data_IF_151489173155
#
_entry.id   IF_151489173155
#
_cell.length_a   1.000
_cell.length_b   1.000
_cell.length_c   1.000
_cell.angle_alpha   90.00
_cell.angle_beta   90.00
_cell.angle_gamma   90.00
#
_symmetry.space_group_name_H-M   'P 1'
#
loop_
_entity.id
_entity.type
_entity.pdbx_description
1 polymer ?
#
# COMPACT_ATOMS: atom_id res chain seq x y z
N UNK A 1 -9.34 3.26 -30.61
CA UNK A 1 -10.82 2.89 -29.96
C UNK A 1 -11.29 4.14 -29.63
N UNK A 2 -12.61 3.59 -30.98
CA UNK A 2 -13.36 4.77 -31.10
C UNK A 2 -14.96 4.28 -30.38
N UNK A 3 -15.07 3.42 -29.18
CA UNK A 3 -16.53 3.32 -28.52
C UNK A 3 -16.47 4.38 -26.74
N UNK A 4 -17.57 4.59 -26.53
CA UNK A 4 -17.97 5.68 -26.06
C UNK A 4 -18.45 4.48 -24.89
N UNK A 5 -17.90 4.70 -23.66
CA UNK A 5 -17.91 3.52 -22.47
C UNK A 5 -18.92 4.39 -21.20
N UNK A 6 -19.78 3.66 -20.78
CA UNK A 6 -20.00 4.16 -19.13
C UNK A 6 -19.92 3.20 -18.17
N UNK A 7 -20.10 3.81 -16.77
CA UNK A 7 -20.06 2.70 -15.74
C UNK A 7 -21.04 3.79 -14.53
N UNK A 8 -21.02 3.18 -13.34
CA UNK A 8 -21.75 3.87 -11.77
C UNK A 8 -20.09 4.16 -11.10
N UNK A 9 -19.31 5.30 -10.71
CA UNK A 9 -18.49 5.88 -10.23
C UNK A 9 -18.11 5.52 -8.89
N UNK A 10 -19.08 5.15 -7.98
CA UNK A 10 -19.87 4.98 -6.71
C UNK A 10 -19.47 3.94 -5.98
N UNK A 11 -19.35 3.47 -4.69
CA UNK A 11 -19.83 2.50 -4.56
C UNK A 11 -21.16 1.90 -4.65
N UNK A 12 -21.33 0.32 -4.75
CA UNK A 12 -23.00 0.12 -4.80
C UNK A 12 -23.12 0.21 -3.52
N UNK A 13 -24.10 1.02 -2.73
CA UNK A 13 -25.00 0.74 -1.72
C UNK A 13 -26.05 1.83 -1.53
N UNK A 14 -27.13 1.98 -0.32
CA UNK A 14 -27.94 3.19 -0.29
C UNK A 14 -26.54 4.45 0.32
N UNK A 15 -27.18 5.25 -1.21
CA UNK A 15 -26.46 6.65 -0.38
C UNK A 15 -27.26 8.37 -0.51
N UNK A 16 -26.73 9.43 -0.42
CA UNK A 16 -27.51 10.72 -0.82
C UNK A 16 -27.31 10.85 -2.77
N UNK A 17 -26.06 10.30 -3.20
CA UNK A 17 -25.78 10.50 -4.69
C UNK A 17 -24.90 9.18 -5.12
N UNK A 18 -25.60 8.77 -6.16
CA UNK A 18 -24.78 7.96 -7.40
C UNK A 18 -24.26 8.39 -8.62
N UNK A 19 -23.09 8.27 -9.01
CA UNK A 19 -22.69 9.16 -10.37
C UNK A 19 -22.12 8.02 -10.93
N UNK A 20 -22.71 8.37 -12.41
CA UNK A 20 -22.64 7.44 -13.28
C UNK A 20 -21.66 8.47 -14.35
N UNK A 21 -20.44 7.79 -14.78
CA UNK A 21 -19.65 8.19 -15.78
C UNK A 21 -19.45 7.91 -17.77
N UNK A 22 -20.13 8.79 -18.26
CA UNK A 22 -19.48 8.47 -20.19
C UNK A 22 -18.78 9.01 -20.13
N UNK A 23 -17.78 8.39 -21.25
CA UNK A 23 -16.67 8.94 -21.72
C UNK A 23 -16.53 8.44 -23.38
N UNK A 24 -16.60 9.02 -24.19
CA UNK A 24 -16.33 8.97 -25.44
C UNK A 24 -16.57 9.94 -26.52
N UNK A 25 -16.72 9.75 -27.87
CA UNK A 25 -16.97 10.50 -28.92
C UNK A 25 -18.86 10.90 -28.86
N UNK A 26 -19.66 9.59 -28.40
CA UNK A 26 -21.05 9.61 -28.12
C UNK A 26 -21.27 9.66 -27.00
N UNK A 27 -20.27 10.29 -25.97
CA UNK A 27 -20.90 11.01 -24.37
C UNK A 27 -21.84 11.63 -24.50
N UNK A 28 -21.32 13.24 -25.06
CA UNK A 28 -22.44 14.13 -25.61
C UNK A 28 -24.05 14.01 -25.42
N UNK A 29 -24.25 13.15 -26.58
CA UNK A 29 -25.20 12.69 -27.52
C UNK A 29 -26.40 12.22 -26.41
N UNK A 30 -25.03 10.74 -25.60
CA UNK A 30 -26.29 10.22 -24.88
C UNK A 30 -26.73 10.90 -24.13
N UNK A 31 -26.09 12.03 -23.09
CA UNK A 31 -26.92 13.30 -22.21
C UNK A 31 -27.79 13.59 -22.48
N UNK A 32 -27.57 13.97 -24.09
CA UNK A 32 -28.88 15.08 -24.11
C UNK A 32 -30.04 14.34 -24.70
N UNK A 33 -29.93 13.11 -25.19
CA UNK A 33 -31.30 12.07 -25.23
C UNK A 33 -31.92 11.99 -24.15
N UNK A 34 -30.99 11.31 -22.77
CA UNK A 34 -30.95 10.93 -21.34
C UNK A 34 -31.97 12.46 -20.95
N UNK A 35 -31.65 13.61 -21.32
CA UNK A 35 -32.40 14.62 -20.87
C UNK A 35 -33.00 15.47 -21.46
N UNK A 36 -33.12 14.94 -22.72
CA UNK A 36 -34.14 15.89 -23.57
C UNK A 36 -33.88 17.13 -23.77
N UNK A 37 -32.31 17.71 -23.80
CA UNK A 37 -32.12 18.85 -23.92
C UNK A 37 -30.87 19.06 -24.89
N UNK A 38 -30.46 19.78 -25.36
CA UNK A 38 -29.22 20.28 -26.40
C UNK A 38 -28.14 20.82 -25.64
N UNK A 39 -28.60 22.18 -24.95
CA UNK A 39 -27.74 22.90 -24.54
C UNK A 39 -27.04 22.76 -23.09
N UNK A 40 -25.55 22.25 -23.43
CA UNK A 40 -24.80 22.15 -22.39
C UNK A 40 -23.54 22.83 -22.56
N UNK A 41 -23.04 23.78 -22.10
CA UNK A 41 -21.99 24.80 -21.61
C UNK A 41 -20.87 23.55 -20.84
N UNK A 42 -19.76 23.49 -21.26
CA UNK A 42 -18.61 22.63 -20.52
C UNK A 42 -18.44 23.11 -18.80
N UNK A 43 -18.36 21.98 -18.34
CA UNK A 43 -18.21 22.17 -16.43
C UNK A 43 -19.34 23.03 -15.83
N UNK A 44 -20.22 23.16 -16.72
CA UNK A 44 -21.31 23.98 -15.91
C UNK A 44 -22.31 22.93 -15.46
N UNK A 45 -22.87 22.73 -14.27
CA UNK A 45 -23.93 21.94 -13.69
C UNK A 45 -25.18 22.11 -13.80
N UNK A 46 -25.80 21.22 -14.31
CA UNK A 46 -27.15 21.21 -14.86
C UNK A 46 -28.03 20.47 -14.00
N UNK A 47 -29.16 21.07 -13.25
CA UNK A 47 -30.59 20.11 -12.80
C UNK A 47 -31.24 19.51 -13.70
N UNK A 48 -31.40 18.35 -14.06
CA UNK A 48 -31.96 17.87 -15.34
C UNK A 48 -32.96 16.54 -14.80
N UNK A 49 -34.06 16.79 -15.40
CA UNK A 49 -34.74 15.52 -15.61
C UNK A 49 -34.24 14.35 -16.48
N UNK A 50 -33.91 12.88 -16.22
CA UNK A 50 -33.58 12.10 -16.51
C UNK A 50 -34.36 10.95 -17.06
N UNK A 51 -34.49 10.81 -18.34
CA UNK A 51 -35.64 9.84 -19.10
C UNK A 51 -34.94 8.74 -19.57
N UNK A 52 -35.49 7.18 -19.59
CA UNK A 52 -35.23 6.63 -20.39
C UNK A 52 -36.79 5.88 -20.90
N UNK A 53 -36.59 5.46 -22.60
CA UNK A 53 -37.84 5.28 -23.11
C UNK A 53 -39.26 6.50 -22.88
N UNK A 54 -39.16 7.47 -22.45
CA UNK A 54 -40.41 8.24 -21.89
C UNK A 54 -40.36 8.50 -20.61
N UNK A 55 -39.81 7.32 -19.87
CA UNK A 55 -40.47 7.09 -18.46
C UNK A 55 -38.79 8.31 -17.42
N UNK A 56 -39.70 9.16 -17.07
CA UNK A 56 -39.11 9.49 -15.83
C UNK A 56 -38.26 8.76 -15.18
N UNK A 57 -37.23 8.96 -15.03
CA UNK A 57 -36.03 8.18 -13.98
C UNK A 57 -35.36 8.59 -12.37
N UNK A 58 -35.19 10.29 -12.86
CA UNK A 58 -35.00 10.83 -11.88
C UNK A 58 -34.39 12.63 -12.25
N UNK A 59 -34.60 12.92 -11.15
CA UNK A 59 -34.15 14.76 -11.07
C UNK A 59 -32.62 14.78 -10.46
N UNK A 60 -31.82 14.80 -11.97
CA UNK A 60 -30.28 14.51 -11.51
C UNK A 60 -29.11 15.82 -12.13
N UNK A 61 -28.29 15.85 -11.15
CA UNK A 61 -27.10 16.79 -11.26
C UNK A 61 -26.09 16.27 -12.41
N UNK A 62 -26.09 17.31 -13.86
CA UNK A 62 -25.56 16.63 -15.20
C UNK A 62 -24.40 17.64 -15.51
N UNK A 63 -23.03 17.21 -15.49
CA UNK A 63 -22.20 18.10 -15.99
C UNK A 63 -21.44 17.38 -17.79
N UNK A 64 -21.07 18.02 -18.30
CA UNK A 64 -20.48 18.04 -19.87
C UNK A 64 -18.64 18.40 -19.63
N UNK A 65 -17.45 17.39 -19.72
CA UNK A 65 -16.42 17.87 -19.78
C UNK A 65 -15.95 17.56 -21.62
N UNK A 66 -15.66 19.00 -21.93
CA UNK A 66 -15.46 18.69 -23.48
C UNK A 66 -13.87 18.57 -23.65
N UNK A 67 -13.95 17.59 -24.69
CA UNK A 67 -12.38 16.97 -24.94
C UNK A 67 -11.60 18.43 -25.18
N UNK A 68 -10.17 18.26 -24.72
CA UNK A 68 -9.18 17.58 -24.25
C UNK A 68 -9.63 17.63 -22.45
N UNK A 69 -10.05 18.71 -21.98
CA UNK A 69 -10.24 19.14 -20.76
C UNK A 69 -11.11 17.97 -20.08
N UNK A 70 -10.43 17.09 -19.89
CA UNK A 70 -11.56 15.74 -19.22
C UNK A 70 -10.81 14.90 -18.40
N UNK A 71 -11.60 14.19 -17.64
CA UNK A 71 -10.56 12.84 -16.76
C UNK A 71 -9.58 12.23 -17.59
N UNK A 72 -10.04 11.34 -18.72
CA UNK A 72 -10.20 10.55 -19.88
C UNK A 72 -9.27 11.38 -20.58
N UNK A 73 -9.57 12.72 -21.22
CA UNK A 73 -9.05 13.34 -22.60
C UNK A 73 -9.95 13.46 -23.43
N UNK A 74 -11.03 12.39 -23.43
CA UNK A 74 -11.71 12.48 -24.42
C UNK A 74 -13.55 13.50 -23.79
N UNK A 75 -14.25 13.79 -24.62
CA UNK A 75 -15.93 14.07 -24.31
C UNK A 75 -16.19 13.34 -22.87
N UNK A 76 -16.56 13.74 -21.66
CA UNK A 76 -16.90 13.12 -21.09
C UNK A 76 -18.31 13.47 -20.18
N UNK A 77 -19.24 13.25 -19.56
CA UNK A 77 -20.54 13.29 -18.95
C UNK A 77 -20.64 12.57 -17.44
N UNK A 78 -20.66 13.43 -17.04
CA UNK A 78 -21.35 13.08 -15.46
C UNK A 78 -22.93 12.95 -14.85
N UNK A 79 -23.31 12.51 -14.61
CA UNK A 79 -25.12 12.11 -13.80
C UNK A 79 -24.96 12.05 -12.29
N UNK A 80 -25.57 12.93 -11.51
CA UNK A 80 -25.47 13.05 -9.99
C UNK A 80 -26.47 12.77 -9.89
N UNK A 81 -27.26 11.44 -9.77
CA UNK A 81 -28.20 10.97 -9.50
C UNK A 81 -28.71 10.53 -7.73
N UNK A 82 -29.92 10.02 -7.13
CA UNK A 82 -29.95 9.79 -6.14
C UNK A 82 -29.40 8.62 -5.96
N UNK A 83 -28.48 8.49 -4.98
CA UNK A 83 -28.04 7.22 -4.14
C UNK A 83 -28.82 6.15 -4.03
N UNK A 84 -29.40 5.57 -4.89
CA UNK A 84 -30.54 4.73 -4.78
C UNK A 84 -29.69 3.29 -6.08
N UNK A 85 -29.10 2.06 -5.81
CA UNK A 85 -28.76 1.01 -6.54
C UNK A 85 -29.30 0.70 -7.53
N UNK A 86 -30.32 0.59 -7.66
CA UNK A 86 -31.20 0.37 -8.78
C UNK A 86 -31.69 1.27 -9.52
N UNK A 87 -31.74 2.64 -9.09
CA UNK A 87 -31.95 3.58 -10.19
C UNK A 87 -30.76 3.69 -10.77
N UNK A 88 -29.43 3.82 -10.02
CA UNK A 88 -28.25 4.00 -10.82
C UNK A 88 -28.19 2.94 -11.92
N UNK A 89 -28.45 2.09 -11.53
CA UNK A 89 -28.44 0.74 -12.73
C UNK A 89 -29.36 0.90 -13.78
N UNK A 90 -30.58 1.35 -13.76
CA UNK A 90 -31.49 1.76 -14.71
C UNK A 90 -31.30 3.43 -15.60
N UNK A 91 -30.58 4.37 -15.06
CA UNK A 91 -29.97 5.08 -15.70
C UNK A 91 -28.67 4.77 -16.57
N UNK A 92 -27.82 3.20 -15.96
CA UNK A 92 -26.74 3.31 -16.56
C UNK A 92 -27.06 2.02 -18.04
N UNK A 93 -28.24 1.48 -17.54
CA UNK A 93 -29.00 0.64 -18.57
C UNK A 93 -29.64 1.65 -19.51
N UNK A 94 -29.81 2.40 -19.55
CA UNK A 94 -30.49 4.08 -20.08
C UNK A 94 -29.22 4.49 -21.23
N UNK A 95 -28.20 4.25 -20.72
CA UNK A 95 -26.89 5.13 -21.49
C UNK A 95 -26.55 3.44 -22.41
N UNK A 96 -26.47 2.38 -21.45
CA UNK A 96 -26.45 1.50 -22.27
C UNK A 96 -27.12 1.37 -24.01
N UNK A 97 -28.39 1.20 -23.97
CA UNK A 97 -29.31 1.54 -24.71
C UNK A 97 -29.32 2.65 -25.85
N UNK A 98 -28.81 3.63 -25.12
CA UNK A 98 -28.15 4.40 -26.70
C UNK A 98 -27.01 4.63 -26.89
N UNK A 99 -26.17 3.28 -26.97
CA UNK A 99 -24.84 3.10 -27.52
C UNK A 99 -23.75 3.30 -26.76
N UNK A 100 -23.76 3.52 -25.65
CA UNK A 100 -22.49 3.25 -24.54
C UNK A 100 -22.26 1.62 -24.44
N UNK A 101 -21.30 1.30 -24.46
CA UNK A 101 -20.52 -0.14 -23.72
C UNK A 101 -20.43 0.03 -22.44
N UNK A 102 -20.40 -0.94 -21.50
CA UNK A 102 -20.32 -1.25 -19.87
C UNK A 102 -18.40 -1.10 -19.83
N UNK A 103 -18.39 -0.24 -19.40
CA UNK A 103 -16.49 0.21 -18.97
C UNK A 103 -15.84 -1.29 -18.50
N UNK A 104 -15.09 -1.71 -18.76
CA UNK A 104 -13.86 -2.86 -17.99
C UNK A 104 -13.52 -2.17 -16.46
N UNK A 105 -12.90 -2.70 -15.49
CA UNK A 105 -12.21 -2.43 -15.02
C UNK A 105 -11.03 -1.41 -15.11
N UNK A 106 -10.85 -0.07 -14.75
CA UNK A 106 -9.87 0.62 -14.96
C UNK A 106 -9.96 1.27 -16.57
N UNK A 107 -10.69 1.22 -17.24
CA UNK A 107 -10.61 1.82 -18.33
C UNK A 107 -10.84 3.03 -18.53
N UNK A 108 -11.55 3.84 -17.35
CA UNK A 108 -11.40 5.67 -17.46
C UNK A 108 -9.96 6.18 -17.52
N UNK A 109 -9.28 5.38 -16.43
CA UNK A 109 -7.62 5.39 -16.44
C UNK A 109 -6.54 5.31 -17.41
N UNK A 110 -7.24 3.95 -17.73
CA UNK A 110 -6.34 3.63 -19.01
C UNK A 110 -6.13 4.67 -20.18
N UNK A 111 -7.46 5.27 -20.55
CA UNK A 111 -7.99 6.05 -21.58
C UNK A 111 -7.05 7.01 -21.18
N UNK A 112 -7.39 7.49 -19.78
CA UNK A 112 -6.42 8.75 -19.43
C UNK A 112 -5.21 8.58 -19.70
N UNK A 113 -4.18 7.28 -19.49
CA UNK A 113 -3.35 7.39 -19.72
C UNK A 113 -2.53 7.41 -21.52
N UNK A 114 -3.67 6.97 -21.92
CA UNK A 114 -3.34 6.96 -23.52
C UNK A 114 -3.77 8.29 -23.86
N UNK A 115 -4.46 8.64 -23.44
CA UNK A 115 -4.41 10.55 -23.67
C UNK A 115 -3.45 11.14 -23.40
N UNK A 116 -2.17 11.06 -22.55
CA UNK A 116 -0.86 11.58 -21.74
C UNK A 116 -1.98 12.66 -20.68
N UNK A 117 -3.57 12.42 -20.10
CA UNK A 117 -3.80 12.77 -19.13
C UNK A 117 -3.32 12.97 -17.75
N UNK A 118 -2.86 11.50 -17.68
CA UNK A 118 -2.48 11.18 -16.28
C UNK A 118 -1.00 10.20 -16.71
N UNK A 119 -0.01 9.99 -16.07
CA UNK A 119 1.18 8.86 -15.65
C UNK A 119 0.54 7.70 -15.62
N UNK A 120 1.90 6.60 -15.09
CA UNK A 120 0.84 5.39 -14.49
C UNK A 120 1.02 5.89 -13.02
N UNK A 121 2.42 6.72 -12.47
CA UNK A 121 2.75 6.65 -11.42
C UNK A 121 1.65 7.12 -10.68
N UNK A 122 0.45 8.75 -11.28
CA UNK A 122 0.21 8.92 -10.96
C UNK A 122 -1.87 8.30 -10.64
N UNK A 123 -1.64 7.18 -12.01
CA UNK A 123 -2.61 6.49 -11.83
C UNK A 123 -2.75 5.89 -10.51
N UNK A 124 -1.48 4.88 -10.07
CA UNK A 124 -1.78 3.99 -9.11
C UNK A 124 -1.70 4.50 -7.64
N UNK A 125 -0.99 5.83 -8.32
CA UNK A 125 -1.08 6.34 -6.59
C UNK A 125 -2.93 7.10 -6.24
N UNK A 126 -3.51 7.25 -7.21
CA UNK A 126 -5.02 7.50 -7.24
C UNK A 126 -5.97 6.47 -6.74
N UNK A 127 -5.58 4.98 -7.17
CA UNK A 127 -5.99 3.56 -6.80
C UNK A 127 -5.42 3.29 -5.29
N UNK A 128 -4.47 3.53 -4.68
CA UNK A 128 -3.73 3.69 -3.53
C UNK A 128 -3.96 4.18 -2.90
N UNK A 129 -4.60 5.51 -2.88
CA UNK A 129 -5.50 6.59 -2.27
C UNK A 129 -6.80 6.48 -1.80
N UNK A 130 -7.68 5.37 -2.55
CA UNK A 130 -8.90 4.80 -2.41
C UNK A 130 -8.72 3.66 -1.47
N UNK A 131 -7.53 2.98 -1.62
CA UNK A 131 -7.55 1.54 -0.54
C UNK A 131 -6.86 2.06 0.65
N UNK A 132 -6.29 3.26 0.75
CA UNK A 132 -5.62 3.43 1.93
C UNK A 132 -5.96 3.86 3.37
N UNK A 133 -5.69 3.04 4.63
CA UNK A 133 -6.25 2.91 5.34
C UNK A 133 -5.25 3.68 6.66
N UNK A 134 -4.18 4.51 6.08
CA UNK A 134 -2.99 4.93 7.00
C UNK A 134 -2.85 6.43 6.79
N UNK A 135 -3.21 7.63 7.12
CA UNK A 135 -3.34 8.86 7.40
C UNK A 135 -1.86 9.08 6.58
N UNK A 136 -0.67 8.83 7.58
CA UNK A 136 0.31 8.86 7.66
C UNK A 136 0.92 9.10 5.90
N UNK A 137 0.10 8.11 4.94
CA UNK A 137 0.57 7.45 3.47
C UNK A 137 -0.48 8.31 2.73
N UNK A 138 -1.11 9.05 3.09
CA UNK A 138 -2.16 10.02 2.12
C UNK A 138 -1.52 11.24 1.64
N UNK A 139 -0.71 11.74 2.56
CA UNK A 139 -0.12 12.71 2.20
C UNK A 139 1.02 12.44 0.98
N UNK A 140 1.50 11.28 1.35
CA UNK A 140 2.64 11.20 -0.19
C UNK A 140 2.27 10.54 -1.50
N UNK A 141 0.75 9.83 -1.12
CA UNK A 141 -0.24 9.58 -2.22
C UNK A 141 -0.49 10.72 -3.25
N UNK A 142 -0.96 11.78 -2.18
CA UNK A 142 -1.83 12.88 -2.95
C UNK A 142 -0.86 14.11 -3.81
N UNK A 143 0.75 13.53 -3.50
CA UNK A 143 1.71 14.27 -3.92
C UNK A 143 2.06 14.29 -5.43
N UNK A 144 1.77 12.80 -4.80
CA UNK A 144 2.52 11.59 -6.16
C UNK A 144 1.34 11.78 -6.92
N UNK A 145 -0.22 12.16 -6.69
CA UNK A 145 -1.05 12.10 -7.36
C UNK A 145 -0.94 13.93 -8.36
N UNK A 146 0.09 14.64 -8.01
CA UNK A 146 0.42 16.20 -8.41
C UNK A 146 1.68 15.66 -9.78
N UNK A 147 2.63 14.42 -9.57
CA UNK A 147 3.53 14.06 -10.59
C UNK A 147 4.61 14.21 -9.89
N UNK A 148 4.97 14.50 -8.51
CA UNK A 148 5.71 14.82 -8.14
C UNK A 148 7.07 13.66 -7.89
N UNK A 149 6.51 12.35 -7.99
CA UNK A 149 7.90 11.37 -8.28
C UNK A 149 8.02 11.04 -9.75
N UNK A 150 6.89 11.87 -10.67
CA UNK A 150 7.42 12.16 -12.08
C UNK A 150 8.30 13.00 -12.05
N UNK A 151 8.25 14.50 -11.63
CA UNK A 151 9.74 15.43 -11.79
C UNK A 151 10.77 14.94 -11.18
N UNK A 152 10.92 13.97 -9.84
CA UNK A 152 11.97 13.30 -9.25
C UNK A 152 12.68 12.69 -10.47
N UNK A 153 11.76 11.38 -11.01
CA UNK A 153 12.31 10.67 -12.02
C UNK A 153 12.85 11.50 -12.98
N UNK A 154 12.23 12.26 -13.47
CA UNK A 154 12.76 13.43 -14.97
C UNK A 154 13.68 14.14 -14.32
N UNK A 155 13.73 14.90 -13.52
CA UNK A 155 15.25 15.32 -13.15
C UNK A 155 16.53 14.22 -13.11
N UNK A 156 16.40 13.21 -12.21
CA UNK A 156 17.37 12.65 -12.15
C UNK A 156 17.98 11.72 -13.65
N UNK A 157 16.85 11.89 -14.45
CA UNK A 157 17.27 11.08 -16.00
C UNK A 157 18.08 11.80 -16.58
N UNK A 158 17.52 13.47 -16.39
CA UNK A 158 18.21 14.65 -17.19
C UNK A 158 19.63 14.50 -16.80
N UNK A 159 19.99 14.70 -15.14
CA UNK A 159 21.06 14.15 -15.02
C UNK A 159 22.16 13.21 -15.61
N UNK A 160 21.60 12.09 -15.37
CA UNK A 160 22.17 10.78 -16.02
C UNK A 160 22.62 10.89 -17.53
N UNK A 161 21.35 11.60 -18.44
CA UNK A 161 21.68 12.10 -19.55
C UNK A 161 22.79 12.98 -19.80
N UNK A 162 23.13 13.89 -19.03
CA UNK A 162 24.19 14.62 -18.86
C UNK A 162 25.38 14.09 -19.08
N UNK A 163 25.64 12.91 -17.59
CA UNK A 163 26.72 12.48 -17.87
C UNK A 163 27.03 11.74 -19.26
N UNK A 164 25.96 10.58 -19.61
CA UNK A 164 26.12 9.61 -20.79
C UNK A 164 26.22 10.79 -21.88
N UNK A 165 26.10 12.17 -22.60
CA UNK A 165 26.42 12.88 -23.18
C UNK A 165 27.96 13.25 -23.18
N UNK A 166 28.67 13.41 -22.20
CA UNK A 166 29.86 13.74 -21.72
C UNK A 166 30.79 12.37 -21.84
N UNK A 167 30.67 11.30 -21.40
CA UNK A 167 31.25 10.19 -21.80
C UNK A 167 31.04 10.21 -23.17
N UNK A 168 30.00 10.07 -23.86
CA UNK A 168 30.28 9.99 -25.38
C UNK A 168 31.06 10.87 -26.36
N UNK A 169 31.15 11.98 -25.60
CA UNK A 169 32.35 12.88 -26.14
C UNK A 169 33.47 12.74 -25.84
N UNK A 170 33.74 12.27 -24.70
CA UNK A 170 35.28 11.39 -24.19
C UNK A 170 35.70 10.34 -24.70
N UNK A 171 34.68 9.63 -25.63
CA UNK A 171 35.12 8.42 -25.77
C UNK A 171 35.16 8.57 -28.26
N UNK A 172 34.82 9.62 -28.68
CA UNK A 172 34.99 9.97 -29.35
C UNK A 172 36.18 10.96 -29.75
N UNK A 173 36.63 11.18 -28.42
CA UNK A 173 37.68 11.97 -28.67
C UNK A 173 38.89 11.39 -27.95
N UNK A 174 38.71 10.29 -27.58
CA UNK A 174 39.73 8.89 -27.19
C UNK A 174 41.43 9.03 -27.46
N UNK A 175 42.00 9.97 -27.98
CA UNK A 175 43.21 10.37 -27.99
C UNK A 175 43.81 11.15 -26.87
N UNK A 176 42.85 11.95 -26.00
CA UNK A 176 43.33 12.59 -24.56
C UNK A 176 42.96 12.15 -23.56
N UNK A 177 43.77 12.22 -22.47
CA UNK A 177 43.69 11.58 -21.13
C UNK A 177 42.37 12.02 -20.59
N UNK A 178 41.82 11.39 -19.78
CA UNK A 178 40.15 11.65 -19.23
C UNK A 178 41.22 12.56 -17.76
N UNK A 179 40.23 14.04 -17.87
CA UNK A 179 40.55 14.44 -16.67
C UNK A 179 40.20 14.26 -15.05
N UNK A 180 41.12 13.83 -14.42
CA UNK A 180 41.16 12.70 -13.05
C UNK A 180 39.83 14.18 -12.31
N UNK A 181 39.61 15.11 -12.22
CA UNK A 181 38.82 15.56 -11.67
C UNK A 181 36.80 15.79 -12.18
N UNK A 182 36.68 15.38 -13.70
CA UNK A 182 35.58 14.73 -14.11
C UNK A 182 35.45 13.47 -13.82
N UNK A 183 36.60 12.15 -13.53
CA UNK A 183 36.14 11.24 -12.76
C UNK A 183 35.60 11.21 -11.37
N UNK A 184 36.09 12.33 -10.44
CA UNK A 184 35.58 12.46 -9.23
C UNK A 184 34.17 13.00 -9.06
N UNK A 185 34.44 14.23 -10.03
CA UNK A 185 32.53 14.49 -10.11
C UNK A 185 31.58 14.04 -10.38
N UNK A 186 32.32 12.86 -11.48
CA UNK A 186 30.96 11.73 -11.87
C UNK A 186 31.02 11.12 -10.75
N UNK A 187 31.61 9.90 -9.90
CA UNK A 187 31.75 9.45 -9.00
C UNK A 187 31.09 10.13 -8.07
N UNK A 188 31.10 11.48 -7.32
CA UNK A 188 30.34 12.22 -6.89
C UNK A 188 28.84 12.08 -7.15
N UNK A 189 28.55 12.41 -7.94
CA UNK A 189 27.29 12.58 -8.77
C UNK A 189 26.10 10.92 -8.77
N UNK A 190 26.98 10.46 -9.06
CA UNK A 190 26.39 8.74 -9.17
C UNK A 190 26.08 8.70 -7.88
N UNK A 191 27.14 8.92 -6.49
CA UNK A 191 26.74 8.32 -5.13
C UNK A 191 25.43 8.97 -4.60
N UNK A 192 25.75 10.31 -4.77
CA UNK A 192 24.24 11.18 -4.11
C UNK A 192 22.55 10.44 -5.36
N UNK A 193 22.96 10.12 -6.40
CA UNK A 193 22.13 9.43 -6.90
C UNK A 193 21.12 8.19 -6.26
N UNK A 194 22.41 7.58 -6.29
CA UNK A 194 22.17 6.18 -5.79
C UNK A 194 21.69 6.22 -4.09
N UNK A 195 22.31 7.07 -3.76
CA UNK A 195 21.85 7.72 -2.27
C UNK A 195 20.37 7.72 -2.28
N UNK A 196 19.68 8.76 -2.79
CA UNK A 196 18.74 9.19 -3.45
C UNK A 196 17.43 8.48 -3.34
N UNK A 197 17.99 7.72 -4.32
CA UNK A 197 16.85 6.03 -4.72
C UNK A 197 16.71 4.95 -3.78
N UNK A 198 18.04 4.99 -2.85
CA UNK A 198 17.46 4.33 -2.12
C UNK A 198 17.38 4.09 -0.71
N UNK A 199 17.11 5.78 -0.36
CA UNK A 199 15.90 6.49 0.55
C UNK A 199 14.92 6.21 -0.24
N UNK A 200 14.49 6.12 -1.79
CA UNK A 200 13.31 6.27 -2.11
C UNK A 200 12.47 4.48 -1.44
N UNK A 201 13.62 3.53 -1.87
CA UNK A 201 13.21 2.51 -2.33
C UNK A 201 13.07 1.78 -0.71
N UNK A 202 13.89 2.68 0.25
CA UNK A 202 14.12 1.72 2.12
C UNK A 202 12.61 2.33 2.57
N UNK A 203 12.39 3.90 2.39
CA UNK A 203 11.26 4.42 2.68
C UNK A 203 9.93 3.84 2.17
N UNK A 204 9.55 3.23 1.06
CA UNK A 204 8.31 2.45 0.70
C UNK A 204 8.64 1.07 0.88
N UNK A 205 9.29 0.42 1.30
CA UNK A 205 9.83 -0.79 1.98
C UNK A 205 9.05 -0.60 3.22
N UNK A 206 9.64 0.43 4.18
CA UNK A 206 8.75 0.11 5.39
C UNK A 206 7.62 0.71 5.63
N UNK A 207 7.17 1.61 4.59
CA UNK A 207 5.72 1.87 4.43
C UNK A 207 4.78 0.28 4.36
N UNK A 208 5.06 -0.30 3.15
CA UNK A 208 4.81 -1.79 2.67
C UNK A 208 4.59 -2.50 3.76
N UNK A 209 5.64 -2.57 4.79
CA UNK A 209 5.97 -3.25 5.85
C UNK A 209 4.54 -2.76 7.22
N UNK A 210 4.26 -1.81 6.78
CA UNK A 210 3.55 -1.18 7.88
C UNK A 210 1.63 -1.48 7.55
N UNK A 211 2.01 -1.19 6.30
CA UNK A 211 0.37 -1.70 5.61
C UNK A 211 -0.02 -2.89 5.61
N UNK A 212 1.24 -4.17 5.89
CA UNK A 212 1.20 -5.11 6.05
C UNK A 212 0.49 -5.95 7.19
N UNK A 213 0.37 -4.54 7.91
CA UNK A 213 0.89 -4.86 9.52
C UNK A 213 1.61 -5.47 10.44
N UNK A 214 2.47 -4.79 11.67
CA UNK A 214 3.24 -5.86 12.55
C UNK A 214 2.44 -6.91 12.42
N UNK A 215 3.08 -8.28 12.18
CA UNK A 215 3.19 -9.84 12.56
C UNK A 215 3.48 -9.93 14.34
N UNK A 216 2.53 -10.15 15.36
CA UNK A 216 2.88 -10.62 16.71
C UNK A 216 2.52 -11.73 16.68
N UNK A 217 3.33 -12.56 17.66
CA UNK A 217 2.69 -13.96 18.09
C UNK A 217 2.72 -13.85 19.34
N UNK A 218 1.38 -14.66 20.25
CA UNK A 218 1.83 -14.41 21.67
C UNK A 218 2.23 -16.03 22.15
N UNK A 219 3.15 -15.97 23.17
CA UNK A 219 3.74 -17.11 23.47
C UNK A 219 3.45 -17.27 24.94
N UNK A 220 3.28 -18.52 25.73
CA UNK A 220 3.82 -18.69 27.46
C UNK A 220 2.93 -20.09 27.56
N UNK A 221 3.45 -20.84 28.84
CA UNK A 221 2.64 -21.79 29.41
C UNK A 221 1.42 -21.75 29.76
N UNK A 222 0.53 -22.84 29.97
CA UNK A 222 -0.57 -23.10 30.16
C UNK A 222 -1.08 -22.16 31.10
N UNK A 223 -2.08 -22.15 30.91
CA UNK A 223 -3.00 -20.59 32.23
C UNK A 223 -2.20 -19.63 32.52
N UNK A 224 -1.01 -18.97 31.66
CA UNK A 224 -0.20 -17.45 32.19
C UNK A 224 -1.23 -16.59 31.41
N UNK A 225 -2.22 -16.91 30.94
CA UNK A 225 -3.65 -15.83 30.41
C UNK A 225 -3.32 -15.39 29.28
N UNK A 226 -2.45 -16.39 28.24
CA UNK A 226 -2.51 -16.04 26.77
C UNK A 226 -4.28 -15.70 26.24
N UNK A 227 -4.97 -16.70 26.33
CA UNK A 227 -6.75 -16.54 26.06
C UNK A 227 -6.96 -15.13 26.32
N UNK A 228 -6.99 -15.24 27.75
CA UNK A 228 -7.14 -13.84 28.28
C UNK A 228 -6.83 -12.65 27.64
N UNK A 229 -5.36 -12.26 27.08
CA UNK A 229 -4.87 -11.24 26.70
C UNK A 229 -5.59 -11.18 25.29
N UNK A 230 -5.51 -12.23 24.80
CA UNK A 230 -5.58 -12.17 23.23
C UNK A 230 -7.16 -12.03 23.21
N UNK A 231 -8.34 -12.01 24.19
CA UNK A 231 -9.45 -11.90 24.27
C UNK A 231 -9.70 -10.42 24.46
N UNK A 232 -8.82 -9.77 25.21
CA UNK A 232 -9.12 -8.65 25.53
C UNK A 232 -8.54 -7.27 24.62
N UNK A 233 -7.34 -7.99 23.49
CA UNK A 233 -6.88 -7.07 22.56
C UNK A 233 -8.34 -7.28 21.29
N UNK A 234 -8.99 -8.54 21.28
CA UNK A 234 -10.16 -8.63 20.29
C UNK A 234 -11.33 -7.71 20.90
N UNK A 235 -11.85 -7.14 22.26
CA UNK A 235 -12.71 -7.10 22.35
C UNK A 235 -12.97 -5.51 22.22
N UNK A 236 -12.17 -4.82 22.66
CA UNK A 236 -12.16 -3.50 22.69
C UNK A 236 -11.62 -2.91 21.39
N UNK A 237 -11.13 -3.63 20.42
CA UNK A 237 -10.84 -2.73 18.81
C UNK A 237 -11.81 -3.80 18.04
N UNK A 238 -12.44 -4.32 18.22
CA UNK A 238 -13.60 -4.46 16.90
C UNK A 238 -14.13 -3.61 16.15
N UNK A 239 -14.10 -1.92 16.43
CA UNK A 239 -14.68 -1.32 15.78
C UNK A 239 -14.16 -0.75 14.23
N UNK A 240 -13.06 -1.71 13.68
CA UNK A 240 -12.59 -1.80 12.22
C UNK A 240 -12.27 -3.14 12.00
N UNK A 241 -13.11 -4.02 12.38
CA UNK A 241 -13.06 -5.29 11.18
C UNK A 241 -13.50 -4.87 10.27
N UNK A 242 -12.87 -4.62 9.10
CA UNK A 242 -13.12 -5.18 7.33
C UNK A 242 -13.90 -6.49 7.33
N UNK A 243 -14.87 -6.72 6.93
CA UNK A 243 -15.94 -7.58 6.55
C UNK A 243 -15.06 -7.86 4.80
N UNK A 244 -13.54 -8.26 4.58
CA UNK A 244 -13.47 -8.80 3.59
C UNK A 244 -12.90 -10.46 4.13
N UNK A 245 -14.50 -10.89 3.62
CA UNK A 245 -14.32 -12.65 3.66
C UNK A 245 -13.76 -12.68 1.85
N UNK A 246 -12.26 -13.78 1.96
CA UNK A 246 -12.40 -14.23 0.95
C UNK A 246 -10.89 -14.07 0.67
N UNK A 247 -10.00 -15.25 1.21
CA UNK A 247 -9.07 -15.85 0.54
C UNK A 247 -8.43 -17.10 1.55
N UNK A 248 -8.80 -18.16 1.34
CA UNK A 248 -8.05 -19.88 1.47
C UNK A 248 -7.29 -19.96 2.79
N UNK A 249 -7.88 -20.79 2.97
CA UNK A 249 -7.63 -22.01 3.57
C UNK A 249 -6.30 -22.11 4.41
N UNK A 250 -5.24 -21.56 5.00
CA UNK A 250 -4.43 -21.33 5.99
C UNK A 250 -4.40 -20.34 6.87
N UNK A 251 -4.42 -20.89 8.10
CA UNK A 251 -4.03 -19.97 9.36
C UNK A 251 -5.35 -18.51 9.32
N UNK A 252 -5.73 -18.99 10.71
CA UNK A 252 -7.02 -17.62 11.45
C UNK A 252 -5.71 -16.39 11.52
N UNK A 253 -5.50 -15.28 11.08
CA UNK A 253 -4.97 -14.68 10.99
C UNK A 253 -5.96 -13.18 11.58
N UNK A 254 -6.12 -12.72 12.12
CA UNK A 254 -6.55 -11.75 13.29
C UNK A 254 -6.34 -9.87 13.38
N UNK A 255 -6.73 -9.28 12.53
CA UNK A 255 -6.27 -8.25 12.64
C UNK A 255 -6.55 -6.93 13.22
N UNK A 256 -5.48 -6.43 14.23
CA UNK A 256 -6.57 -5.50 15.19
C UNK A 256 -5.37 -4.05 14.73
N UNK A 257 -6.20 -2.99 15.21
CA UNK A 257 -5.56 -1.66 15.48
C UNK A 257 -5.01 -0.98 17.05
N UNK A 258 -3.82 -1.06 17.11
CA UNK A 258 -3.23 -0.61 18.35
C UNK A 258 -2.41 0.79 18.12
N UNK A 259 -3.16 1.81 18.70
CA UNK A 259 -2.69 3.49 18.35
C UNK A 259 -2.13 3.49 16.79
N UNK A 260 -3.16 3.68 16.19
CA UNK A 260 -2.69 3.48 14.60
C UNK A 260 -1.93 2.65 14.09
N UNK A 261 -1.03 1.78 14.30
CA UNK A 261 -0.49 0.50 14.12
C UNK A 261 -1.14 -0.58 13.75
N UNK A 262 -1.31 -0.99 12.79
CA UNK A 262 -2.15 -2.63 12.48
C UNK A 262 -1.29 -3.78 12.60
N UNK A 263 -1.93 -4.26 13.63
CA UNK A 263 -1.16 -5.68 14.31
C UNK A 263 -2.08 -7.12 13.32
N UNK A 264 -0.81 -7.86 13.18
CA UNK A 264 -1.47 -9.31 12.70
C UNK A 264 -1.58 -9.87 13.75
N UNK A 265 -2.31 -11.13 14.22
CA UNK A 265 -2.12 -11.72 15.35
C UNK A 265 -1.87 -13.10 14.53
N UNK A 266 -0.64 -13.65 14.90
CA UNK A 266 0.10 -15.08 14.55
C UNK A 266 -0.68 -16.06 15.08
N UNK A 267 -1.23 -17.08 14.00
CA UNK A 267 -1.27 -18.77 15.13
C UNK A 267 -2.59 -18.61 16.55
N UNK A 268 -3.63 -17.61 16.25
CA UNK A 268 -4.44 -17.79 17.28
C UNK A 268 -5.87 -18.67 17.58
N UNK A 269 -5.33 -20.02 16.82
CA UNK A 269 -6.34 -21.50 16.39
C UNK A 269 -5.50 -21.56 17.81
N UNK A 270 -4.08 -21.73 18.32
CA UNK A 270 -3.30 -22.58 19.02
C UNK A 270 -3.34 -21.88 20.65
N UNK A 271 -4.10 -20.51 20.72
CA UNK A 271 -4.23 -20.03 21.48
C UNK A 271 -5.87 -20.45 22.12
N UNK A 272 -6.68 -20.41 21.04
CA UNK A 272 -8.45 -20.61 21.42
C UNK A 272 -8.32 -22.43 21.75
N UNK A 273 -7.63 -23.14 21.31
CA UNK A 273 -7.65 -24.65 21.55
C UNK A 273 -7.16 -25.41 22.52
N UNK A 274 -6.84 -24.61 23.15
CA UNK A 274 -6.06 -25.30 24.63
C UNK A 274 -6.89 -25.45 25.90
N UNK A 275 -7.34 -26.60 25.05
CA UNK A 275 -8.01 -27.48 26.42
C UNK A 275 -7.72 -28.94 26.03
N UNK A 276 -7.21 -29.92 26.45
CA UNK A 276 -6.58 -31.38 26.44
C UNK A 276 -5.97 -32.16 25.32
N UNK A 277 -5.31 -31.83 23.95
CA UNK A 277 -4.74 -32.56 23.46
C UNK A 277 -3.82 -32.09 22.64
N UNK A 278 -2.71 -32.19 22.64
CA UNK A 278 -1.31 -31.70 21.08
C UNK A 278 -0.04 -31.20 22.07
N UNK A 279 0.30 -31.88 23.15
CA UNK A 279 1.52 -30.95 23.54
C UNK A 279 2.51 -31.05 22.64
N UNK A 280 2.83 -31.96 21.84
CA UNK A 280 4.27 -32.09 21.14
C UNK A 280 3.99 -31.98 19.82
N UNK A 281 3.11 -31.31 19.09
CA UNK A 281 2.85 -30.92 17.51
C UNK A 281 2.84 -29.16 18.01
N UNK A 282 2.74 -28.91 19.14
CA UNK A 282 2.65 -26.91 19.34
C UNK A 282 4.44 -26.66 19.29
N UNK A 283 5.05 -27.00 19.69
CA UNK A 283 6.56 -26.55 19.48
C UNK A 283 7.08 -26.23 18.67
N UNK A 284 6.75 -26.98 17.15
CA UNK A 284 7.53 -26.98 16.26
C UNK A 284 6.51 -25.98 15.10
N UNK A 285 5.30 -26.23 15.68
CA UNK A 285 3.95 -24.61 15.18
C UNK A 285 4.94 -23.77 15.51
N UNK A 286 4.84 -23.58 16.52
CA UNK A 286 5.04 -22.37 17.62
C UNK A 286 6.65 -21.58 17.21
N UNK A 287 7.31 -22.38 16.96
CA UNK A 287 8.38 -22.28 16.39
C UNK A 287 8.20 -21.31 14.90
N UNK A 288 7.68 -22.29 14.12
CA UNK A 288 7.30 -21.24 12.92
C UNK A 288 6.98 -20.03 12.49
N UNK A 289 6.19 -20.21 13.66
CA UNK A 289 5.14 -19.06 13.68
C UNK A 289 6.07 -17.94 14.65
N UNK A 290 6.93 -17.77 15.31
CA UNK A 290 7.59 -17.11 15.79
C UNK A 290 9.21 -16.58 14.83
N UNK A 291 9.04 -17.35 13.80
CA UNK A 291 9.77 -17.07 12.52
C UNK A 291 9.39 -16.02 11.99
N UNK A 292 8.17 -16.44 11.88
CA UNK A 292 7.30 -15.23 10.80
C UNK A 292 6.36 -13.77 11.15
N UNK A 293 6.93 -13.58 12.68
CA UNK A 293 6.41 -12.47 13.64
C UNK A 293 7.65 -11.61 13.38
N UNK A 294 7.23 -9.96 13.54
CA UNK A 294 8.00 -9.23 13.88
C UNK A 294 8.54 -8.43 15.55
N UNK A 295 7.16 -9.21 16.44
CA UNK A 295 7.15 -9.00 17.54
C UNK A 295 6.54 -10.16 18.59
N UNK A 296 7.42 -10.53 19.65
CA UNK A 296 6.73 -11.43 20.62
C UNK A 296 6.32 -10.69 22.07
N UNK A 297 5.14 -11.37 22.21
CA UNK A 297 4.47 -11.19 23.63
C UNK A 297 4.54 -12.60 24.35
N UNK A 298 5.85 -12.49 25.34
CA UNK A 298 5.73 -13.94 25.91
C UNK A 298 5.20 -13.62 27.03
N UNK A 299 4.20 -14.43 27.64
CA UNK A 299 3.43 -13.97 28.71
C UNK A 299 3.78 -15.03 29.78
N UNK A 300 4.27 -14.46 30.86
CA UNK A 300 4.51 -15.52 32.06
C UNK A 300 3.70 -14.88 33.62
N UNK A 301 3.31 -16.18 34.59
CA UNK A 301 2.85 -15.90 35.59
C UNK A 301 3.56 -15.04 36.72
N UNK A 302 2.86 -13.83 37.01
CA UNK A 302 3.86 -13.45 38.31
C UNK A 302 3.62 -13.80 39.49
N UNK A 303 2.12 -14.68 39.96
CA UNK A 303 1.70 -15.32 40.94
C UNK A 303 2.56 -16.78 41.50
N UNK A 304 3.38 -17.24 40.89
CA UNK A 304 4.18 -18.36 40.03
C UNK A 304 5.56 -17.99 40.32
N UNK A 305 6.20 -18.87 40.88
CA UNK A 305 7.84 -19.05 40.50
C UNK A 305 8.20 -19.89 39.46
N UNK A 306 9.30 -19.57 38.78
CA UNK A 306 9.91 -20.04 37.91
C UNK A 306 10.09 -21.76 37.86
N UNK A 307 9.32 -22.28 36.56
CA UNK A 307 9.50 -23.76 36.22
C UNK A 307 10.09 -24.65 35.21
N UNK A 308 10.06 -25.34 34.64
CA UNK A 308 10.49 -25.97 33.41
C UNK A 308 9.99 -25.65 32.41
N UNK A 309 8.98 -25.32 32.51
CA UNK A 309 7.89 -24.98 31.21
C UNK A 309 8.73 -23.22 30.67
N UNK A 310 8.50 -22.41 31.61
CA UNK A 310 9.21 -21.61 31.83
C UNK A 310 10.45 -21.11 31.54
N UNK A 311 11.82 -21.95 31.86
CA UNK A 311 12.40 -22.19 31.11
C UNK A 311 12.96 -22.36 29.74
N UNK A 312 11.97 -23.25 29.59
CA UNK A 312 12.26 -24.17 27.87
C UNK A 312 10.82 -22.97 26.81
N UNK A 313 10.71 -21.92 27.94
CA UNK A 313 9.93 -20.79 26.72
C UNK A 313 10.97 -19.55 26.75
N UNK A 314 11.85 -19.52 27.57
CA UNK A 314 12.88 -18.52 27.35
C UNK A 314 13.37 -18.57 26.62
N UNK A 315 14.12 -20.33 26.57
CA UNK A 315 15.18 -20.54 25.37
C UNK A 315 14.47 -20.78 24.31
N UNK A 316 12.98 -20.27 23.89
CA UNK A 316 12.41 -20.63 22.31
C UNK A 316 12.87 -19.38 22.01
N UNK A 317 12.25 -18.64 22.64
CA UNK A 317 12.46 -16.84 22.63
C UNK A 317 13.88 -16.32 22.88
N UNK A 318 15.19 -16.83 23.25
CA UNK A 318 16.74 -16.38 22.82
C UNK A 318 16.60 -16.91 21.37
N UNK A 319 16.08 -18.41 20.76
CA UNK A 319 16.65 -19.38 19.52
C UNK A 319 15.89 -18.20 18.45
N UNK A 320 14.23 -16.95 18.60
CA UNK A 320 13.95 -16.70 18.10
C UNK A 320 14.75 -15.19 17.37
N UNK A 321 15.34 -15.02 18.40
CA UNK A 321 16.12 -13.72 18.06
C UNK A 321 15.04 -12.71 17.88
N UNK A 322 14.35 -12.29 17.82
CA UNK A 322 13.09 -11.32 17.97
C UNK A 322 13.13 -10.21 18.98
N UNK A 323 12.40 -9.38 18.50
CA UNK A 323 11.89 -8.33 19.72
C UNK A 323 10.83 -9.15 20.44
N UNK A 324 10.93 -8.61 22.14
CA UNK A 324 10.06 -9.96 23.27
C UNK A 324 9.40 -8.40 24.30
N UNK A 325 7.85 -8.62 24.18
CA UNK A 325 7.19 -7.95 24.88
C UNK A 325 7.17 -9.02 26.33
N UNK A 326 7.47 -8.58 27.46
CA UNK A 326 7.46 -9.51 28.52
C UNK A 326 6.72 -9.44 29.36
N UNK A 327 5.80 -9.87 29.25
CA UNK A 327 4.14 -9.91 30.16
C UNK A 327 4.17 -10.39 31.43
N UNK A 328 4.55 -9.84 32.11
CA UNK A 328 4.19 -10.41 33.48
C UNK A 328 2.88 -9.93 34.04
N UNK A 329 1.91 -11.06 33.37
CA UNK A 329 0.23 -11.51 34.08
C UNK A 329 0.05 -11.67 35.59
N UNK A 330 -1.30 -11.35 35.94
CA UNK A 330 -2.12 -11.54 37.12
C UNK A 330 -0.92 -10.88 39.02
N UNK A 331 -0.59 -9.27 38.32
CA UNK A 331 0.00 -8.29 38.87
C UNK A 331 -0.84 -8.24 40.13
N UNK A 332 -2.46 -8.23 40.50
CA UNK A 332 -3.58 -8.42 41.09
C UNK A 332 -2.92 -9.36 42.64
N UNK A 333 -2.64 -10.65 42.07
CA UNK A 333 -1.88 -11.49 43.07
C UNK A 333 -0.43 -11.37 43.42
N UNK A 334 -0.06 -12.17 44.74
CA UNK A 334 1.34 -11.50 45.10
C UNK A 334 2.45 -12.48 44.83
N UNK A 335 3.26 -11.39 43.92
CA UNK A 335 4.32 -11.99 43.12
C UNK A 335 5.20 -13.13 43.60
N UNK A 336 5.21 -14.25 42.86
CA UNK A 336 6.05 -15.33 43.78
C UNK A 336 7.56 -15.35 42.38
N UNK A 337 7.23 -14.94 41.38
CA UNK A 337 8.39 -14.42 39.76
C UNK A 337 9.26 -14.58 40.49
N UNK A 338 10.65 -14.90 40.27
CA UNK A 338 11.73 -14.30 40.45
C UNK A 338 12.69 -14.00 39.10
N UNK A 339 12.45 -12.45 39.23
CA UNK A 339 11.87 -11.74 37.81
C UNK A 339 13.56 -11.15 37.80
N UNK A 340 14.61 -11.37 38.56
CA UNK A 340 15.84 -11.22 38.11
C UNK A 340 16.76 -12.40 37.90
N UNK A 341 15.98 -14.08 37.98
CA UNK A 341 16.44 -15.00 37.22
C UNK A 341 15.82 -15.06 35.84
N UNK A 342 14.28 -14.62 35.60
CA UNK A 342 14.04 -14.50 34.50
C UNK A 342 14.59 -13.18 33.27
N UNK A 343 15.26 -12.57 33.83
CA UNK A 343 16.10 -11.14 33.18
C UNK A 343 17.54 -11.70 32.69
N UNK A 344 17.91 -12.90 33.63
CA UNK A 344 19.72 -12.85 33.90
C UNK A 344 19.63 -13.78 32.95
N UNK A 345 18.37 -14.60 32.08
CA UNK A 345 18.32 -15.71 31.65
C UNK A 345 17.85 -15.07 29.66
N UNK A 346 17.51 -14.21 29.50
CA UNK A 346 16.66 -13.23 28.62
C UNK A 346 17.72 -12.85 27.67
N UNK A 347 18.50 -13.20 26.59
CA UNK A 347 19.59 -12.59 25.74
C UNK A 347 19.12 -12.24 24.70
N UNK A 348 17.55 -11.77 24.05
CA UNK A 348 17.19 -11.03 22.93
C UNK A 348 17.02 -9.40 23.62
N UNK A 349 16.43 -8.85 22.68
CA UNK A 349 15.84 -7.29 23.15
C UNK A 349 14.60 -7.66 23.72
N UNK A 350 14.09 -7.00 25.09
CA UNK A 350 12.69 -6.83 25.43
C UNK A 350 12.53 -5.59 26.41
N UNK A 351 11.54 -5.76 26.50
CA UNK A 351 10.69 -4.90 27.42
C UNK A 351 9.77 -5.81 28.26
N UNK A 352 9.56 -4.86 29.74
CA UNK A 352 8.71 -5.68 30.80
C UNK A 352 7.43 -4.96 30.50
N UNK A 353 6.39 -5.74 30.60
CA UNK A 353 4.99 -5.50 30.65
C UNK A 353 4.51 -5.60 32.00
N UNK A 354 3.98 -5.41 33.33
CA UNK A 354 3.49 -5.63 34.26
C UNK A 354 1.44 -5.64 34.24
N UNK A 355 0.83 -6.58 34.10
CA UNK A 355 -0.47 -6.13 34.18
C UNK A 355 -1.42 -7.11 34.77
N UNK A 356 -2.48 -7.01 34.52
CA UNK A 356 -3.82 -8.19 35.03
C UNK A 356 -4.56 -7.54 33.68
N UNK A 357 -4.68 -8.93 32.85
CA UNK A 357 -5.47 -9.32 31.63
C UNK A 357 -7.29 -9.06 32.40
N UNK A 358 -7.59 -8.83 33.52
CA UNK A 358 -9.01 -8.76 33.96
C UNK A 358 -9.49 -8.02 33.95
N UNK A 359 -8.53 -6.31 34.27
CA UNK A 359 -8.42 -5.11 33.98
C UNK A 359 -8.42 -4.74 32.11
N UNK A 360 -8.92 -5.14 31.43
CA UNK A 360 -8.67 -5.05 29.92
C UNK A 360 -8.03 -3.96 29.07
N UNK A 361 -8.69 -2.83 29.64
CA UNK A 361 -8.68 -1.19 29.05
C UNK A 361 -7.19 -1.01 29.84
N UNK A 362 -6.80 -1.15 31.00
CA UNK A 362 -5.50 -0.43 31.63
C UNK A 362 -4.18 -1.93 30.75
N UNK A 363 -4.48 -3.03 30.70
CA UNK A 363 -3.76 -3.66 30.31
C UNK A 363 -3.10 -2.96 28.76
N UNK A 364 -4.36 -2.92 27.64
CA UNK A 364 -4.21 -2.74 26.70
C UNK A 364 -3.60 -1.37 26.02
N UNK A 365 -4.17 -0.32 27.01
CA UNK A 365 -2.90 0.85 26.97
C UNK A 365 -1.72 0.50 27.22
N UNK A 366 -1.25 0.25 28.34
CA UNK A 366 -0.23 -0.21 28.31
C UNK A 366 0.76 -0.43 27.68
N UNK A 367 0.28 -2.13 27.18
CA UNK A 367 0.44 -2.81 25.65
C UNK A 367 0.76 -2.04 24.73
N UNK A 368 -0.06 -1.37 24.23
CA UNK A 368 -0.21 -0.86 22.79
C UNK A 368 0.59 0.32 22.91
N UNK A 369 1.08 1.23 24.19
CA UNK A 369 2.83 1.72 24.34
C UNK A 369 3.37 1.42 24.00
N UNK A 370 3.79 0.15 24.78
CA UNK A 370 4.83 -0.60 24.73
C UNK A 370 5.31 -1.44 23.18
N UNK A 371 4.26 -1.63 22.41
CA UNK A 371 4.11 -2.21 21.11
C UNK A 371 4.31 -1.16 20.00
N UNK A 372 3.63 0.38 20.46
CA UNK A 372 4.08 1.65 19.36
C UNK A 372 5.55 1.52 19.15
N UNK A 373 6.25 1.62 20.91
CA UNK A 373 7.63 1.44 21.00
C UNK A 373 8.99 1.32 20.12
N UNK A 374 8.12 0.06 19.38
CA UNK A 374 9.49 -1.03 18.73
C UNK A 374 9.70 -0.87 17.23
N UNK A 375 7.60 0.72 17.01
CA UNK A 375 7.69 0.73 15.21
C UNK A 375 8.33 1.97 15.63
N UNK A 376 8.81 2.22 14.69
CA UNK A 376 9.82 3.29 13.84
C UNK A 376 8.45 4.47 13.96
N UNK A 377 8.89 5.88 13.98
CA UNK A 377 8.08 6.87 13.93
C UNK A 377 8.90 7.07 12.66
N UNK A 378 7.73 6.96 11.42
CA UNK A 378 8.58 7.14 10.15
C UNK A 378 7.95 8.61 9.92
N UNK A 379 8.80 9.52 10.00
CA UNK A 379 8.63 10.83 9.20
C UNK A 379 8.56 10.68 7.37
N UNK A 380 7.07 11.41 7.15
CA UNK A 380 6.43 10.80 6.82
C UNK A 380 6.07 12.45 5.00
N UNK A 381 6.66 13.46 6.32
CA UNK A 381 6.85 14.98 5.42
C UNK A 381 8.22 14.70 4.88
N UNK A 382 7.26 14.94 3.31
CA UNK A 382 7.95 15.58 2.25
C UNK A 382 8.71 14.33 1.47
N UNK A 383 8.14 13.30 1.75
CA UNK A 383 8.98 11.29 1.46
C UNK A 383 7.58 11.16 0.02
N UNK A 384 8.66 10.87 -0.85
CA UNK A 384 7.85 10.19 -1.97
C UNK A 384 7.43 8.65 -2.01
N UNK A 385 7.23 8.08 -2.71
CA UNK A 385 6.33 6.83 -2.15
C UNK A 385 6.77 5.58 -3.58
N UNK A 386 6.83 4.38 -3.64
CA UNK A 386 6.98 3.97 -4.69
C UNK A 386 5.67 2.82 -4.61
N UNK A 387 4.65 2.68 -5.37
CA UNK A 387 3.12 2.15 -4.77
C UNK A 387 2.85 1.00 -5.40
N UNK A 388 3.64 0.29 -6.64
CA UNK A 388 3.68 -0.93 -7.11
C UNK A 388 4.95 -1.83 -6.81
N UNK A 389 4.95 -3.02 -7.12
CA UNK A 389 6.43 -3.95 -7.23
C UNK A 389 7.00 -3.11 -8.47
N UNK A 390 6.41 -3.04 -9.57
CA UNK A 390 7.20 -3.22 -10.82
C UNK A 390 8.15 -1.66 -10.42
N UNK A 391 7.30 -0.30 -9.91
CA UNK A 391 8.13 0.77 -9.85
C UNK A 391 9.64 0.33 -8.80
N UNK A 392 9.58 -0.55 -7.75
CA UNK A 392 10.30 -0.87 -6.99
C UNK A 392 11.37 -1.64 -7.89
N UNK A 393 11.28 -2.73 -8.35
CA UNK A 393 12.02 -3.60 -9.31
C UNK A 393 12.46 -2.07 -10.35
N UNK A 394 12.27 -1.68 -11.09
CA UNK A 394 12.47 -0.93 -12.03
C UNK A 394 13.78 0.26 -11.34
N UNK A 395 13.25 0.66 -9.98
CA UNK A 395 14.19 1.17 -9.33
C UNK A 395 15.71 0.73 -8.51
N UNK A 396 15.18 -0.62 -8.18
CA UNK A 396 16.39 -1.95 -7.79
C UNK A 396 16.95 -1.71 -8.86
N UNK A 397 16.96 -2.53 -10.28
CA UNK A 397 17.49 -2.18 -11.44
C UNK A 397 18.45 -0.63 -11.74
N UNK A 398 17.41 0.32 -11.43
CA UNK A 398 18.57 1.87 -11.85
C UNK A 398 19.65 1.65 -11.00
N UNK A 399 19.40 1.36 -9.55
CA UNK A 399 20.55 1.35 -8.56
C UNK A 399 21.70 0.50 -9.28
N UNK A 400 21.16 -1.17 -9.65
CA UNK A 400 22.14 -1.82 -9.79
C UNK A 400 22.79 -1.08 -10.77
N UNK A 401 22.37 -0.93 -11.49
CA UNK A 401 23.10 -0.24 -13.14
C UNK A 401 24.13 0.87 -12.80
N UNK A 402 23.78 2.13 -11.69
CA UNK A 402 24.49 2.74 -11.49
C UNK A 402 25.55 2.55 -10.64
N UNK A 403 25.54 1.62 -10.17
CA UNK A 403 26.66 0.87 -9.03
C UNK A 403 27.60 0.26 -10.03
N UNK A 404 27.21 -0.30 -11.39
CA UNK A 404 27.96 -0.70 -12.16
C UNK A 404 28.75 -0.08 -12.97
N UNK A 405 27.79 1.10 -13.55
CA UNK A 405 28.74 1.89 -13.83
C UNK A 405 29.79 3.03 -12.77
N UNK A 406 29.52 3.41 -11.59
CA UNK A 406 30.60 3.90 -11.27
C UNK A 406 31.45 2.76 -10.79
N UNK A 407 31.89 1.67 -10.70
CA UNK A 407 32.59 0.72 -10.73
C UNK A 407 33.66 0.49 -12.51
N UNK A 408 33.18 1.24 -13.16
CA UNK A 408 33.50 1.13 -14.67
C UNK A 408 33.97 2.28 -15.18
N UNK A 409 34.11 3.57 -14.18
CA UNK A 409 34.53 4.73 -15.07
C UNK A 409 35.73 5.34 -15.55
N UNK A 410 36.37 3.96 -15.36
CA UNK A 410 37.96 4.00 -16.70
C UNK A 410 37.43 3.73 -17.86
N UNK A 411 36.48 2.98 -18.12
CA UNK A 411 36.22 1.83 -19.39
C UNK A 411 34.64 2.80 -19.75
N UNK A 412 34.95 3.68 -20.64
CA UNK A 412 33.95 4.85 -21.05
C UNK A 412 32.80 4.30 -21.66
N UNK A 413 33.16 3.13 -22.60
CA UNK A 413 32.15 2.18 -23.12
C UNK A 413 31.02 1.12 -22.06
N UNK A 414 32.11 0.75 -21.45
CA UNK A 414 31.06 0.17 -20.04
C UNK A 414 29.94 0.89 -19.41
N UNK A 415 30.77 2.18 -19.04
CA UNK A 415 29.51 3.35 -18.07
C UNK A 415 29.02 3.55 -19.01
N UNK A 416 29.28 4.25 -19.76
CA UNK A 416 28.19 4.22 -20.80
C UNK A 416 26.75 4.00 -21.20
N UNK A 417 27.38 2.12 -21.20
CA UNK A 417 26.29 1.41 -21.28
C UNK A 417 25.54 1.25 -19.79
N UNK A 418 26.12 1.12 -19.07
CA UNK A 418 25.08 0.83 -17.59
C UNK A 418 24.43 2.27 -17.57
N UNK A 419 25.05 3.11 -17.84
CA UNK A 419 24.17 4.37 -17.65
C UNK A 419 23.03 4.23 -18.79
N UNK A 420 23.15 3.94 -19.68
CA UNK A 420 22.02 3.63 -20.97
C UNK A 420 20.65 3.07 -20.27
N UNK A 421 20.94 1.45 -19.30
CA UNK A 421 20.43 0.91 -18.79
C UNK A 421 19.72 1.08 -17.56
N UNK A 422 19.88 2.32 -16.77
CA UNK A 422 19.85 3.05 -15.78
C UNK A 422 18.87 3.58 -16.12
N UNK A 423 18.94 5.18 -17.54
CA UNK A 423 17.72 5.51 -17.48
C UNK A 423 16.25 4.91 -18.25
N UNK A 424 16.94 3.68 -18.83
CA UNK A 424 15.88 3.06 -19.44
C UNK A 424 14.89 2.16 -17.90
N UNK A 425 15.43 2.07 -16.97
CA UNK A 425 15.20 1.23 -15.97
C UNK A 425 14.29 2.59 -15.39
N UNK A 426 14.46 3.44 -15.70
CA UNK A 426 13.67 4.91 -14.98
C UNK A 426 12.82 5.34 -15.55
N UNK A 427 12.88 5.33 -16.99
CA UNK A 427 11.46 5.27 -18.04
C UNK A 427 10.57 4.36 -17.80
N UNK A 428 10.81 3.25 -17.33
CA UNK A 428 9.58 2.25 -16.61
C UNK A 428 8.76 2.78 -15.89
N UNK A 429 9.58 3.26 -14.86
CA UNK A 429 8.65 4.24 -13.86
C UNK A 429 7.48 5.14 -14.04
N UNK A 430 7.66 5.82 -15.19
CA UNK A 430 6.59 6.86 -15.41
C UNK A 430 5.91 6.19 -16.77
N UNK A 431 6.56 5.80 -17.91
CA UNK A 431 6.14 5.12 -18.99
C UNK A 431 7.12 3.51 -19.64
N UNK A 432 6.25 2.78 -19.22
CA UNK A 432 6.61 1.24 -19.05
C UNK A 432 5.96 1.13 -20.59
N UNK A 433 6.88 0.35 -21.30
CA UNK A 433 7.19 -0.82 -22.63
C UNK A 433 5.88 -0.96 -23.05
N UNK A 434 4.84 -0.16 -23.75
CA UNK A 434 3.41 -0.38 -24.03
C UNK A 434 3.25 -1.42 -24.98
N UNK A 435 3.23 -2.90 -24.55
CA UNK A 435 2.09 -3.82 -25.42
C UNK A 435 0.95 -3.72 -24.47
N UNK A 436 -0.40 -3.47 -25.29
CA UNK A 436 -1.83 -3.66 -24.90
C UNK A 436 -2.53 -4.53 -24.17
N UNK A 437 -1.75 -5.49 -24.03
CA UNK A 437 -2.05 -7.11 -23.05
C UNK A 437 -1.58 -6.60 -21.80
N UNK A 438 -0.47 -5.92 -21.78
CA UNK A 438 0.37 -5.61 -20.44
C UNK A 438 -0.69 -4.78 -19.92
N UNK A 439 -1.03 -3.60 -20.38
CA UNK A 439 -1.61 -2.35 -20.15
C UNK A 439 -3.37 -2.87 -19.53
N UNK A 440 -3.98 -4.18 -20.71
CA UNK A 440 -4.85 -4.33 -20.17
C UNK A 440 -4.87 -5.24 -18.65
N UNK A 441 -4.00 -5.96 -18.48
CA UNK A 441 -3.66 -6.68 -17.03
C UNK A 441 -3.69 -6.03 -16.18
N UNK A 442 -2.61 -4.92 -16.15
CA UNK A 442 -2.96 -3.53 -14.97
C UNK A 442 -3.29 -3.49 -14.72
N UNK A 443 -4.20 -2.84 -15.71
CA UNK A 443 -5.84 -2.37 -15.42
C UNK A 443 -6.78 -2.70 -15.23
N UNK A 444 -6.96 -4.44 -15.43
CA UNK A 444 -7.46 -5.07 -14.26
C UNK A 444 -7.84 -4.92 -13.19
N UNK A 445 -6.78 -5.04 -12.61
CA UNK A 445 -6.91 -4.87 -10.95
C UNK A 445 -7.24 -3.74 -10.39
N UNK A 446 -7.98 -2.80 -11.37
CA UNK A 446 -8.44 -1.51 -10.88
C UNK A 446 -9.99 -1.66 -10.20
N UNK A 447 -10.74 -0.74 -9.96
CA UNK A 447 -12.32 -0.70 -9.29
C UNK A 447 -13.09 -0.14 -10.80
N UNK A 448 -14.02 -0.56 -10.65
CA UNK A 448 -15.18 -0.19 -11.96
C UNK A 448 -15.44 0.96 -11.49
N UNK A 449 -15.08 2.34 -13.07
CA UNK A 449 -15.52 3.34 -13.02
C UNK A 449 -14.82 4.25 -12.35
N UNK A 450 -13.52 3.59 -12.66
CA UNK A 450 -12.17 4.43 -12.89
C UNK A 450 -11.10 4.04 -14.45
#
# INVERSE_FOLDING_TARGET
MNDTIAAIATPLGKGAISVIKISGNNALNILKQLTQKQDFTPRYAYVRDIFSNGVLLDKALVIYFKAPYSFTGEDVCEIQCHGNPLLAQNILQACLNLGARLAKAGEFSKKAFLNHKMDLSEIEASVQLILCEDESVLNALARQLKGELKIFIEEARNNLLKLLASSEVLIDYSEEDIPSDFLDEVSLNLEKQIASFKDLLDFSNMQKQKNKGHALSIVGKPNAGKSSLLNAMLLEERALVSDIKGTTRDTIEEVIELQGHKVRLIDTAGIRESADKIERLGIEKSLKSLENCDIILGVFDLSKPLEKEDFNLIDTLNRAKKPCIVVLNKNDLAPKLELEILKSYLKIPYSLLETNTLNSKACLKDLSQKISAFFPKLDTQNKLLLTSLAQKTALENAIFELQNAKNHLETLELFSYHLLSAIESLNSLTRPYETSQMLDSMFSEFCLGK
#
